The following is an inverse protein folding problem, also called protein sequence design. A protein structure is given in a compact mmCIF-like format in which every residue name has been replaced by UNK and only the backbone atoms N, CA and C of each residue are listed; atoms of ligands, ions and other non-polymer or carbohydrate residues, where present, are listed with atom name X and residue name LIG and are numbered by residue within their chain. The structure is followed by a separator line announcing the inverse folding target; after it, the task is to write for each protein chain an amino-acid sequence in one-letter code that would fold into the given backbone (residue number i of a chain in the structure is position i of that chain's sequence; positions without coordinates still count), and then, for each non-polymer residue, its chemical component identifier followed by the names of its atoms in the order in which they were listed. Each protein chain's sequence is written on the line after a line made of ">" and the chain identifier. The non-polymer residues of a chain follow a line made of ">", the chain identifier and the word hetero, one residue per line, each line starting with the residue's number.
data_IF_499848573320
#
_entry.id   IF_499848573320
#
_cell.length_a   1.000
_cell.length_b   1.000
_cell.length_c   1.000
_cell.angle_alpha   90.00
_cell.angle_beta   90.00
_cell.angle_gamma   90.00
#
_symmetry.space_group_name_H-M   'P 1'
#
loop_
_entity.id
_entity.type
_entity.pdbx_description
1 polymer ?
#
# COMPACT_ATOMS: atom_id res chain seq x y z
N UNK A 1 -6.02 6.51 4.60
CA UNK A 1 -5.29 5.80 3.84
C UNK A 1 -5.85 4.57 3.13
N UNK A 2 -6.04 4.05 1.75
CA UNK A 2 -6.85 3.06 1.26
C UNK A 2 -6.54 1.57 2.26
N UNK A 3 -5.46 1.65 3.21
CA UNK A 3 -4.83 0.51 4.02
C UNK A 3 -6.27 0.48 5.32
N UNK A 4 -6.83 1.76 5.49
CA UNK A 4 -8.10 1.47 6.82
C UNK A 4 -9.29 1.37 5.96
N UNK A 5 -9.43 1.01 4.72
CA UNK A 5 -10.51 0.50 4.46
C UNK A 5 -10.18 -1.02 4.00
N UNK A 6 -9.70 -1.83 4.47
CA UNK A 6 -9.20 -3.22 4.29
C UNK A 6 -8.83 -3.92 5.72
N UNK A 7 -8.97 -5.17 5.78
CA UNK A 7 -9.18 -6.01 6.47
C UNK A 7 -7.74 -5.91 7.18
N UNK A 8 -7.73 -6.81 8.42
CA UNK A 8 -6.96 -6.95 9.15
C UNK A 8 -5.78 -8.38 8.43
N UNK A 9 -6.09 -9.25 8.13
CA UNK A 9 -6.10 -10.58 6.89
C UNK A 9 -5.26 -9.67 6.12
N UNK A 10 -6.23 -8.65 5.10
CA UNK A 10 -5.13 -8.20 3.67
C UNK A 10 -4.21 -7.57 4.18
N UNK A 11 -3.96 -6.57 5.08
CA UNK A 11 -2.55 -5.98 5.43
C UNK A 11 -1.55 -7.05 5.62
N UNK A 12 -2.36 -8.05 6.89
CA UNK A 12 -0.88 -9.11 7.17
C UNK A 12 -0.27 -10.08 5.53
N UNK A 13 -1.94 -10.31 4.81
CA UNK A 13 -0.98 -10.71 3.18
C UNK A 13 0.05 -9.79 2.52
N UNK A 14 -0.71 -8.07 2.42
CA UNK A 14 0.13 -7.46 1.67
C UNK A 14 2.13 -6.92 2.17
N UNK A 15 1.90 -7.53 3.79
CA UNK A 15 3.39 -7.47 4.49
C UNK A 15 3.86 -8.94 3.71
N UNK A 16 2.77 -10.01 3.68
CA UNK A 16 4.03 -11.05 3.60
C UNK A 16 4.39 -11.20 1.71
N UNK A 17 3.43 -10.51 0.83
CA UNK A 17 4.02 -10.12 -0.19
C UNK A 17 5.03 -9.80 -0.62
N UNK A 18 5.06 -8.57 -0.25
CA UNK A 18 6.29 -7.31 -0.24
C UNK A 18 7.41 -8.33 0.77
N UNK A 19 7.38 -8.64 1.77
CA UNK A 19 8.50 -9.80 2.47
C UNK A 19 9.12 -10.78 0.87
N UNK A 20 7.93 -11.31 0.73
CA UNK A 20 8.77 -12.13 -0.48
C UNK A 20 9.21 -11.63 -1.52
N UNK A 21 8.71 -10.61 -2.29
CA UNK A 21 8.89 -9.12 -3.27
C UNK A 21 10.98 -9.11 -2.88
N UNK A 22 10.88 -8.79 -1.63
CA UNK A 22 12.60 -8.29 -0.92
C UNK A 22 13.20 -9.36 -1.32
N UNK A 23 12.95 -10.94 -0.56
CA UNK A 23 13.72 -12.08 -0.62
C UNK A 23 13.67 -12.64 -2.28
N UNK A 24 12.94 -12.07 -2.77
CA UNK A 24 13.01 -12.44 -4.34
C UNK A 24 14.41 -11.80 -4.87
N UNK A 25 14.89 -10.97 -4.22
CA UNK A 25 15.93 -9.70 -5.10
C UNK A 25 15.44 -8.70 -5.64
N UNK A 26 13.42 -8.85 -6.10
CA UNK A 26 13.31 -8.23 -6.38
C UNK A 26 13.06 -6.61 -5.94
N UNK A 27 13.61 -5.77 -5.90
CA UNK A 27 13.78 -4.52 -4.89
C UNK A 27 13.16 -3.61 -6.03
N UNK A 28 11.61 -3.73 -6.37
CA UNK A 28 11.09 -2.87 -7.08
C UNK A 28 10.43 -1.77 -6.57
N UNK A 29 10.94 -0.77 -7.23
CA UNK A 29 10.24 0.81 -7.02
C UNK A 29 9.05 0.79 -7.34
N UNK A 30 8.18 0.31 -6.32
CA UNK A 30 7.17 0.14 -6.59
C UNK A 30 6.08 -1.00 -5.64
N UNK A 31 4.66 -0.90 -5.58
CA UNK A 31 3.69 -1.67 -4.93
C UNK A 31 3.82 -2.95 -5.28
N UNK A 32 3.47 -4.08 -4.37
CA UNK A 32 3.07 -5.31 -4.75
C UNK A 32 1.85 -5.32 -5.97
N UNK A 33 1.88 -6.56 -6.59
CA UNK A 33 0.79 -6.88 -7.31
C UNK A 33 -0.46 -6.97 -6.33
N UNK A 34 -0.40 -7.91 -4.92
CA UNK A 34 -1.23 -7.28 -4.36
C UNK A 34 -2.09 -6.21 -3.91
N UNK A 35 -1.09 -5.42 -3.26
CA UNK A 35 -1.13 -4.06 -2.67
C UNK A 35 -1.96 -3.13 -3.75
N UNK A 36 -1.76 -3.24 -5.73
CA UNK A 36 -2.24 -2.71 -6.31
C UNK A 36 -3.57 -2.87 -6.49
N UNK A 37 -4.28 -4.65 -6.06
CA UNK A 37 -5.07 -5.26 -6.29
C UNK A 37 -5.82 -4.50 -5.41
N UNK A 38 -5.62 -4.50 -3.96
CA UNK A 38 -6.36 -3.50 -2.62
C UNK A 38 -7.15 -2.39 -3.16
N UNK A 39 -5.79 -1.84 -3.71
CA UNK A 39 -6.19 -0.14 -3.84
C UNK A 39 -7.51 -0.39 -4.99
N UNK A 40 -7.02 -0.94 -5.71
CA UNK A 40 -8.37 -0.82 -7.16
C UNK A 40 -9.74 -1.40 -6.67
N UNK A 41 -9.62 -2.41 -5.62
CA UNK A 41 -10.58 -2.76 -4.97
C UNK A 41 -11.31 -2.13 -4.20
N UNK A 42 -10.22 -0.93 -3.17
CA UNK A 42 -11.05 0.32 -2.43
C UNK A 42 -11.27 1.13 -3.32
N UNK A 43 -10.84 1.41 -4.59
CA UNK A 43 -11.27 2.47 -5.42
C UNK A 43 -12.57 2.41 -6.00
N UNK A 44 -13.07 1.37 -6.05
CA UNK A 44 -14.18 0.89 -6.68
C UNK A 44 -15.31 0.78 -5.98
N UNK A 45 -15.09 1.12 -4.46
CA UNK A 45 -16.14 0.93 -3.59
C UNK A 45 -16.37 2.38 -3.57
N UNK A 46 -15.69 3.83 -4.07
CA UNK A 46 -15.77 5.08 -4.24
C UNK A 46 -16.60 5.37 -5.41
N UNK A 47 -15.73 4.78 -6.58
CA UNK A 47 -16.76 4.73 -7.96
C UNK A 47 -16.26 3.75 -8.44
N UNK A 48 -17.29 3.43 -9.65
CA UNK A 48 -17.36 2.40 -10.94
C UNK A 48 -15.58 2.94 -11.58
N UNK A 49 -14.63 1.54 -11.52
CA UNK A 49 -13.84 1.26 -12.55
C UNK A 49 -13.87 1.50 -14.19
N UNK A 50 -12.80 2.62 -14.32
CA UNK A 50 -12.94 2.33 -16.05
C UNK A 50 -12.61 1.13 -16.70
N UNK A 51 -12.92 1.58 -17.92
CA UNK A 51 -12.47 -0.19 -18.85
C UNK A 51 -10.90 -0.48 -18.41
N UNK A 52 -9.81 0.31 -18.61
CA UNK A 52 -8.58 0.19 -18.15
C UNK A 52 -8.42 -0.75 -16.80
N UNK A 53 -8.45 0.24 -15.94
CA UNK A 53 -8.78 0.11 -14.58
C UNK A 53 -9.76 -1.28 -14.26
N UNK A 54 -10.79 -1.44 -14.54
CA UNK A 54 -11.39 -3.29 -14.84
C UNK A 54 -10.27 -4.06 -15.16
N UNK A 55 -9.51 -3.90 -16.05
CA UNK A 55 -8.86 -4.92 -16.55
C UNK A 55 -7.54 -5.18 -16.19
N UNK A 56 -6.75 -4.03 -16.18
CA UNK A 56 -5.84 -4.25 -14.99
C UNK A 56 -6.09 -5.04 -13.53
N UNK A 57 -7.64 -4.65 -12.86
CA UNK A 57 -8.15 -5.03 -11.30
C UNK A 57 -8.42 -6.90 -11.72
N UNK A 58 -9.03 -7.26 -13.05
CA UNK A 58 -8.63 -8.40 -12.95
C UNK A 58 -7.59 -9.13 -13.64
N UNK A 59 -7.22 -8.63 -14.39
CA UNK A 59 -5.56 -9.10 -14.31
C UNK A 59 -4.61 -9.33 -12.72
N UNK A 60 -4.53 -8.61 -12.10
CA UNK A 60 -4.02 -8.81 -10.62
C UNK A 60 -4.61 -9.70 -9.83
N UNK A 61 -6.17 -9.96 -9.81
CA UNK A 61 -7.04 -11.13 -9.75
C UNK A 61 -6.42 -12.25 -9.93
N UNK A 62 -6.65 -12.52 -10.87
CA UNK A 62 -6.26 -13.36 -11.89
C UNK A 62 -4.42 -14.11 -11.28
N UNK A 63 -4.11 -13.36 -11.03
CA UNK A 63 -2.08 -13.30 -10.22
C UNK A 63 -2.64 -13.99 -9.06
N UNK A 64 -3.61 -13.40 -8.10
CA UNK A 64 -3.57 -13.57 -6.66
C UNK A 64 -4.12 -14.41 -6.28
N UNK A 65 -5.31 -14.53 -7.19
CA UNK A 65 -6.05 -15.56 -7.01
C UNK A 65 -6.45 -16.73 -8.00
N UNK A 66 -5.39 -17.31 -8.89
CA UNK A 66 -5.72 -18.31 -10.03
C UNK A 66 -7.11 -19.27 -9.79
N UNK A 67 -7.04 -19.71 -8.58
CA UNK A 67 -8.31 -20.55 -8.49
C UNK A 67 -9.70 -20.49 -8.40
N UNK A 68 -9.88 -19.16 -8.57
CA UNK A 68 -11.16 -18.57 -8.08
C UNK A 68 -11.36 -17.22 -8.95
N UNK A 69 -10.47 -16.61 -9.88
CA UNK A 69 -11.00 -16.20 -11.04
C UNK A 69 -12.01 -16.11 -12.12
N UNK A 70 -12.07 -17.80 -12.03
CA UNK A 70 -13.78 -17.73 -13.27
C UNK A 70 -14.85 -18.16 -12.62
N UNK A 71 -14.77 -17.76 -11.01
CA UNK A 71 -16.38 -17.41 -10.45
C UNK A 71 -16.49 -15.46 -10.61
N UNK A 72 -15.60 -14.86 -11.08
CA UNK A 72 -15.77 -13.70 -10.89
C UNK A 72 -15.34 -12.65 -12.16
N UNK A 73 -14.66 -13.22 -12.65
CA UNK A 73 -14.48 -13.11 -14.31
C UNK A 73 -14.81 -13.89 -15.35
N UNK A 74 -14.85 -13.06 -16.26
CA UNK A 74 -14.80 -14.37 -17.67
C UNK A 74 -13.69 -14.60 -17.76
N UNK A 75 -13.18 -16.07 -18.78
CA UNK A 75 -12.06 -16.71 -18.85
C UNK A 75 -11.22 -15.83 -19.37
N UNK A 76 -11.12 -14.88 -20.32
CA UNK A 76 -10.66 -13.68 -21.20
C UNK A 76 -10.47 -12.28 -20.94
N UNK A 77 -11.09 -12.27 -19.49
CA UNK A 77 -11.00 -10.46 -18.92
C UNK A 77 -9.72 -10.99 -18.06
N UNK A 78 -8.71 -10.01 -18.49
CA UNK A 78 -7.70 -9.64 -17.67
C UNK A 78 -6.21 -10.47 -17.85
N UNK A 79 -6.60 -11.62 -18.89
CA UNK A 79 -5.44 -12.28 -19.53
C UNK A 79 -3.94 -11.84 -19.25
N UNK A 80 -4.09 -10.89 -20.29
CA UNK A 80 -2.78 -9.77 -20.59
C UNK A 80 -3.49 -8.53 -20.94
N UNK A 81 -2.35 -7.93 -20.80
CA UNK A 81 -2.52 -6.03 -20.27
C UNK A 81 -1.59 -5.95 -22.08
N UNK A 82 -2.48 -4.79 -22.09
CA UNK A 82 -2.03 -4.25 -23.63
C UNK A 82 -0.31 -3.53 -22.94
N UNK A 83 0.78 -3.75 -23.62
CA UNK A 83 1.88 -3.22 -23.14
C UNK A 83 2.16 -1.74 -23.46
N UNK A 84 1.27 -0.81 -24.07
CA UNK A 84 1.44 0.29 -24.69
C UNK A 84 0.45 1.13 -23.25
N UNK A 85 -0.73 0.77 -23.02
CA UNK A 85 -1.67 1.18 -22.45
C UNK A 85 -1.64 0.78 -21.07
N UNK A 86 -1.93 -0.52 -20.63
CA UNK A 86 -2.20 -0.62 -19.12
C UNK A 86 -1.31 -1.38 -18.70
N UNK A 87 -0.28 -1.44 -19.45
CA UNK A 87 1.17 -1.94 -17.91
C UNK A 87 2.24 -0.58 -17.65
N UNK A 88 1.68 0.49 -18.72
CA UNK A 88 2.40 1.51 -18.30
C UNK A 88 1.56 2.43 -17.14
N UNK A 89 0.09 2.37 -17.27
CA UNK A 89 -0.50 2.46 -16.17
C UNK A 89 -0.92 1.82 -14.61
N UNK A 90 -0.42 0.57 -15.11
CA UNK A 90 -0.18 -0.30 -13.62
C UNK A 90 0.79 -0.22 -12.95
N UNK A 91 2.00 -0.09 -13.99
CA UNK A 91 3.25 0.64 -13.25
C UNK A 91 3.34 1.87 -12.73
N UNK A 92 2.68 2.97 -13.32
CA UNK A 92 2.52 4.18 -12.92
C UNK A 92 1.57 4.12 -11.36
N UNK A 93 0.50 2.84 -11.56
CA UNK A 93 0.01 2.78 -9.93
C UNK A 93 1.08 2.44 -9.17
N UNK A 94 1.27 1.69 -9.34
CA UNK A 94 2.17 1.04 -8.42
C UNK A 94 3.12 1.68 -7.54
N UNK A 95 4.13 2.70 -8.38
CA UNK A 95 4.89 3.79 -8.11
C UNK A 95 4.09 5.25 -6.90
N UNK A 96 2.89 5.25 -7.22
CA UNK A 96 2.11 6.26 -6.67
C UNK A 96 2.00 5.80 -5.71
N UNK A 97 1.19 4.33 -4.99
CA UNK A 97 0.69 3.68 -4.17
C UNK A 97 2.20 3.59 -3.37
N UNK A 98 3.61 3.03 -3.78
CA UNK A 98 4.83 2.94 -2.91
C UNK A 98 4.95 4.41 -2.41
N UNK A 99 4.98 5.46 -3.54
CA UNK A 99 5.29 6.51 -2.85
C UNK A 99 4.19 7.31 -1.73
N UNK A 100 3.10 6.73 -1.62
CA UNK A 100 2.21 7.31 -0.56
C UNK A 100 2.46 6.73 0.79
N UNK A 101 3.03 5.29 0.51
CA UNK A 101 3.45 4.67 1.76
C UNK A 101 4.93 5.15 2.05
N UNK A 102 5.75 5.91 1.66
CA UNK A 102 7.13 5.82 1.83
C UNK A 102 7.07 7.06 2.64
N UNK A 103 6.07 8.25 2.16
CA UNK A 103 5.84 9.78 2.67
C UNK A 103 5.06 9.49 4.09
N UNK A 104 3.94 8.45 4.14
CA UNK A 104 3.45 7.93 5.30
C UNK A 104 4.33 7.56 5.80
N UNK A 105 5.58 6.81 6.28
CA UNK A 105 6.60 5.98 7.21
C UNK A 105 7.47 6.98 6.84
N UNK A 106 7.86 8.21 6.72
CA UNK A 106 8.25 9.44 7.08
C UNK A 106 7.76 10.59 7.68
N UNK A 107 6.29 10.42 7.27
CA UNK A 107 5.59 11.30 8.35
C UNK A 107 5.67 10.58 9.87
N UNK A 108 5.30 9.30 10.17
CA UNK A 108 5.23 8.75 10.81
C UNK A 108 6.86 8.55 11.83
N UNK A 109 7.45 8.36 11.14
CA UNK A 109 9.08 8.75 11.79
C UNK A 109 9.00 10.03 12.29
N UNK A 110 8.79 11.03 11.63
CA UNK A 110 9.12 12.24 12.32
C UNK A 110 8.44 12.12 13.45
N UNK A 111 6.82 12.20 13.52
CA UNK A 111 6.15 11.79 14.60
C UNK A 111 7.09 11.73 16.11
N UNK A 112 7.62 10.16 15.59
CA UNK A 112 8.30 9.57 16.71
C UNK A 112 9.25 10.50 17.44
N UNK A 113 9.99 10.55 16.32
CA UNK A 113 11.51 11.32 16.74
C UNK A 113 10.85 12.80 17.75
N UNK A 114 10.17 13.35 17.15
CA UNK A 114 9.47 14.61 17.99
C UNK A 114 8.86 14.15 19.43
N UNK A 115 8.15 13.20 19.76
CA UNK A 115 7.92 12.64 20.12
C UNK A 115 9.18 12.01 21.71
N UNK A 116 9.74 11.76 21.34
CA UNK A 116 11.17 11.12 22.11
C UNK A 116 11.57 12.67 22.40
N UNK A 117 12.00 13.26 21.44
CA UNK A 117 12.61 14.50 22.31
C UNK A 117 11.71 15.62 23.32
N UNK A 118 10.80 15.49 22.82
CA UNK A 118 9.78 16.23 23.81
C UNK A 118 9.72 15.34 25.45
N UNK A 119 10.02 14.15 25.35
CA UNK A 119 9.76 13.39 26.83
C UNK A 119 11.15 13.62 27.32
N UNK A 120 11.93 13.51 26.17
CA UNK A 120 13.55 14.08 27.17
C UNK A 120 13.77 15.46 27.53
N UNK A 121 12.85 16.77 27.28
CA UNK A 121 13.07 17.51 27.79
C UNK A 121 13.08 17.41 29.48
N UNK A 122 14.57 17.90 30.00
CA UNK A 122 14.29 17.88 31.30
C UNK A 122 13.34 19.06 31.93
N UNK A 123 12.59 18.22 33.21
CA UNK A 123 11.80 18.67 33.62
C UNK A 123 12.62 20.05 34.52
N UNK A 124 12.81 21.49 34.06
CA UNK A 124 13.18 21.83 35.15
C UNK A 124 12.50 22.13 36.57
N UNK A 125 13.74 21.86 37.15
CA UNK A 125 13.54 21.55 38.69
C UNK A 125 13.24 23.14 39.29
N UNK A 126 11.92 23.36 39.35
CA UNK A 126 11.32 24.57 40.28
C UNK A 126 11.49 24.05 41.58
N UNK A 127 12.10 23.49 42.54
CA UNK A 127 12.75 23.58 43.72
C UNK A 127 13.43 25.04 43.98
N UNK A 128 12.53 25.76 43.96
CA UNK A 128 12.83 28.01 44.86
C UNK A 128 13.53 26.73 46.10
N UNK A 129 14.88 27.10 46.00
CA UNK A 129 15.25 27.07 47.33
C UNK A 129 15.30 28.37 48.16
N UNK A 130 13.91 28.21 49.12
CA UNK A 130 13.96 29.53 49.99
C UNK A 130 14.72 29.23 50.77
N UNK A 131 16.32 29.65 50.86
CA UNK A 131 16.79 29.82 52.05
C UNK A 131 16.56 31.46 52.94
N UNK A 132 15.84 31.11 54.00
CA UNK A 132 16.00 32.26 55.06
C UNK A 132 17.42 32.22 55.77
#
# INVERSE_FOLDING_TARGET
>A
MWKDMITQDQKDKATIYRMVQIMSGRLTEGATDYEAMLWLMTASLAAPLDRNARKIYAYLFRKVFPDKVNDVFDSHEGVFLDKHFEEPLLRRLKMSIFKSQLDHLKAKRKMTDKEIKEKLKPKNRTEKTTLM
#
